data_IF_046256018508
#
_entry.id   IF_046256018508
#
_cell.length_a   1.000
_cell.length_b   1.000
_cell.length_c   1.000
_cell.angle_alpha   90.00
_cell.angle_beta   90.00
_cell.angle_gamma   90.00
#
_symmetry.space_group_name_H-M   'P 1'
#
loop_
_entity.id
_entity.type
_entity.pdbx_description
1 polymer ?
#
# COMPACT_ATOMS: atom_id res chain seq x y z
N UNK A 1 -6.08 19.88 -6.78
CA UNK A 1 -5.12 18.76 -6.60
C UNK A 1 -5.23 18.44 -8.15
N UNK A 2 -6.11 17.86 -8.68
CA UNK A 2 -5.80 17.70 -10.10
C UNK A 2 -5.14 18.64 -10.85
N UNK A 3 -5.22 19.49 -11.09
CA UNK A 3 -5.36 20.64 -12.05
C UNK A 3 -3.50 20.83 -11.43
N UNK A 4 -3.32 20.92 -10.26
CA UNK A 4 -1.72 20.30 -10.06
C UNK A 4 -0.89 19.54 -10.27
N UNK A 5 -1.84 18.51 -10.50
CA UNK A 5 -1.07 17.18 -10.94
C UNK A 5 -0.62 17.05 -12.01
N UNK A 6 -2.19 17.54 -13.28
CA UNK A 6 -1.46 17.55 -14.28
C UNK A 6 -0.66 18.80 -15.08
N UNK A 7 -0.25 19.93 -14.56
CA UNK A 7 0.21 20.97 -14.60
C UNK A 7 1.67 20.51 -14.47
N UNK A 8 2.48 19.80 -13.28
CA UNK A 8 3.29 19.32 -12.75
C UNK A 8 3.53 18.02 -13.87
N UNK A 9 3.16 17.51 -14.82
CA UNK A 9 2.82 15.93 -15.38
C UNK A 9 3.22 14.92 -14.87
N UNK A 10 2.61 15.16 -13.22
CA UNK A 10 2.95 13.81 -12.30
C UNK A 10 2.23 12.37 -12.83
N UNK A 11 2.93 11.62 -12.98
CA UNK A 11 2.27 10.16 -13.61
C UNK A 11 1.62 9.15 -12.16
N UNK A 12 2.31 9.28 -11.10
CA UNK A 12 2.23 8.63 -10.18
C UNK A 12 2.96 9.42 -8.88
N UNK A 13 1.68 8.58 -7.63
CA UNK A 13 1.75 8.98 -6.57
C UNK A 13 2.22 8.26 -5.55
N UNK A 14 3.18 7.85 -4.56
CA UNK A 14 3.38 6.99 -3.61
C UNK A 14 2.41 7.95 -2.31
N UNK A 15 1.72 6.83 -1.97
CA UNK A 15 1.49 7.04 -0.31
C UNK A 15 1.95 5.71 0.68
N UNK A 16 2.80 6.66 1.47
CA UNK A 16 3.53 5.74 2.76
C UNK A 16 2.43 5.96 4.32
N UNK A 17 2.63 5.04 4.77
CA UNK A 17 2.19 4.90 6.03
C UNK A 17 3.25 3.98 7.15
N UNK A 18 3.10 3.93 8.00
CA UNK A 18 4.19 3.28 8.92
C UNK A 18 3.36 1.97 9.29
N UNK A 19 4.39 1.05 9.50
CA UNK A 19 3.87 -0.07 9.93
C UNK A 19 4.05 -0.18 11.72
N UNK A 20 3.53 -1.25 11.91
CA UNK A 20 4.18 -1.31 13.80
C UNK A 20 4.69 -1.61 14.24
N UNK A 21 6.37 -1.78 13.45
CA UNK A 21 7.54 -1.57 13.58
C UNK A 21 8.04 0.10 13.64
N UNK A 22 7.10 0.82 13.23
CA UNK A 22 6.98 1.94 12.55
C UNK A 22 8.14 2.21 11.50
N UNK A 23 8.50 1.17 10.81
CA UNK A 23 9.16 1.18 9.37
C UNK A 23 7.92 1.99 8.43
N UNK A 24 8.47 2.90 7.21
CA UNK A 24 8.10 3.11 6.05
C UNK A 24 6.97 2.08 4.64
N UNK A 25 5.67 1.67 4.89
CA UNK A 25 5.41 0.92 4.17
C UNK A 25 4.06 1.75 3.02
N UNK A 26 4.08 1.43 1.68
CA UNK A 26 3.63 2.27 0.78
C UNK A 26 3.01 1.02 -0.63
N UNK A 27 2.31 1.92 -0.93
CA UNK A 27 1.80 1.70 -2.51
C UNK A 27 2.24 3.22 -3.16
N UNK A 28 2.58 2.65 -4.58
CA UNK A 28 2.60 3.61 -5.66
C UNK A 28 1.45 2.92 -6.88
N UNK A 29 0.83 4.23 -6.87
CA UNK A 29 -0.41 4.65 -8.67
C UNK A 29 -0.50 5.25 -9.03
N UNK A 30 -1.16 5.25 -10.09
CA UNK A 30 -1.56 6.34 -11.08
C UNK A 30 -1.85 7.58 -10.32
N UNK A 31 -1.38 8.73 -10.64
CA UNK A 31 -2.17 9.81 -10.04
C UNK A 31 -3.44 9.99 -10.32
N UNK A 32 -3.80 9.95 -11.90
CA UNK A 32 -5.42 9.66 -12.25
C UNK A 32 -6.20 8.91 -11.19
N UNK A 33 -5.88 7.62 -10.91
CA UNK A 33 -6.49 6.77 -9.36
C UNK A 33 -6.63 7.79 -8.27
N UNK A 34 -5.66 8.14 -7.76
CA UNK A 34 -5.19 8.93 -6.91
C UNK A 34 -6.37 10.05 -6.42
N UNK A 35 -6.36 10.90 -7.98
CA UNK A 35 -7.41 12.19 -7.96
C UNK A 35 -9.13 11.70 -7.86
N UNK A 36 -9.29 10.31 -8.62
CA UNK A 36 -10.38 10.09 -8.49
C UNK A 36 -11.20 9.76 -6.87
N UNK A 37 -12.50 10.30 -7.31
CA UNK A 37 -13.16 10.00 -5.79
C UNK A 37 -13.39 8.63 -5.09
N UNK A 38 -12.75 7.46 -6.03
CA UNK A 38 -12.65 6.35 -5.25
C UNK A 38 -11.75 6.11 -4.16
N UNK A 39 -12.23 4.95 -3.45
CA UNK A 39 -11.67 4.39 -2.09
C UNK A 39 -10.10 3.79 -2.76
N UNK A 40 -9.44 4.53 -1.99
CA UNK A 40 -7.95 4.09 -2.16
C UNK A 40 -7.59 2.45 -1.31
N UNK A 41 -7.19 1.10 -2.11
CA UNK A 41 -6.68 0.15 -1.04
C UNK A 41 -5.61 -0.21 -1.04
N UNK A 42 -4.46 -0.61 0.14
CA UNK A 42 -3.37 -1.30 0.21
C UNK A 42 -3.86 -2.73 0.35
N UNK A 43 -3.04 -3.07 -0.45
CA UNK A 43 -2.62 -5.03 0.03
C UNK A 43 -2.15 -5.39 1.37
N UNK A 44 -3.42 -6.24 1.90
CA UNK A 44 -2.67 -6.61 3.12
C UNK A 44 -1.37 -7.02 3.39
N UNK A 45 -0.79 -8.09 2.41
CA UNK A 45 0.53 -8.08 2.67
C UNK A 45 1.86 -7.25 2.94
N UNK A 46 1.59 -6.09 2.68
CA UNK A 46 2.21 -4.86 3.42
C UNK A 46 2.51 -4.84 5.25
N UNK A 47 1.58 -5.03 5.31
CA UNK A 47 1.12 -5.22 7.15
C UNK A 47 1.79 -6.54 7.43
N UNK A 48 2.17 -7.57 6.98
CA UNK A 48 2.47 -9.07 7.42
C UNK A 48 4.02 -9.11 7.17
N UNK A 49 4.58 -8.11 5.91
CA UNK A 49 6.13 -8.30 6.18
C UNK A 49 6.70 -7.68 7.04
N UNK A 50 7.78 -8.41 7.40
CA UNK A 50 8.64 -8.37 8.68
C UNK A 50 9.65 -7.37 8.86
N UNK A 51 9.96 -6.59 10.01
CA UNK A 51 11.56 -6.02 9.69
C UNK A 51 12.69 -6.34 8.99
N UNK A 52 12.53 -7.64 8.51
CA UNK A 52 14.05 -7.83 8.17
C UNK A 52 13.30 -7.95 6.06
N UNK A 53 12.12 -7.79 6.15
CA UNK A 53 11.15 -7.58 4.58
C UNK A 53 10.61 -9.23 4.36
N UNK A 54 10.91 -10.18 4.98
CA UNK A 54 10.18 -11.76 4.37
C UNK A 54 8.83 -11.56 4.86
N UNK A 55 8.07 -12.05 4.04
CA UNK A 55 6.34 -12.42 4.20
C UNK A 55 6.55 -13.76 4.94
N UNK A 56 5.52 -13.84 5.67
CA UNK A 56 5.30 -15.52 6.84
C UNK A 56 5.06 -16.63 5.85
N UNK A 57 5.38 -17.69 5.30
CA UNK A 57 4.93 -18.41 4.73
C UNK A 57 3.33 -19.26 5.75
N UNK A 58 2.24 -18.46 4.74
CA UNK A 58 1.20 -18.70 4.93
C UNK A 58 0.68 -20.20 4.53
N UNK A 59 1.71 -20.92 5.23
CA UNK A 59 0.86 -22.10 4.46
C UNK A 59 -0.47 -22.45 5.26
N UNK A 60 -1.34 -23.03 4.40
CA UNK A 60 -2.99 -22.95 4.71
C UNK A 60 -3.26 -23.85 6.12
N UNK A 61 -2.58 -23.27 7.28
CA UNK A 61 -2.53 -23.36 8.80
C UNK A 61 -3.38 -22.92 9.68
N UNK A 62 -4.19 -21.93 9.08
CA UNK A 62 -5.37 -21.22 10.03
C UNK A 62 -6.36 -21.67 9.56
N UNK A 63 -7.04 -23.38 10.12
CA UNK A 63 -8.54 -23.65 10.22
C UNK A 63 -8.61 -23.05 11.53
N UNK A 64 -9.83 -22.06 11.32
CA UNK A 64 -10.47 -21.64 12.67
C UNK A 64 -11.03 -22.96 13.28
N UNK A 65 -11.01 -23.82 12.77
CA UNK A 65 -11.21 -25.20 13.78
C UNK A 65 -10.62 -26.46 14.18
N UNK A 66 -9.63 -25.81 13.77
CA UNK A 66 -8.18 -26.99 14.48
C UNK A 66 -7.69 -26.31 15.94
#
# INVERSE_FOLDING_TARGET
MKDWIEQHQITEVECIVPDLAGAARGKIMPASKFTDTTTLRMPQSIFMQSVTGDYPDITDQINPLD
#
